data_IF_991133613758
#
_entry.id   IF_991133613758
#
_cell.length_a   1.000
_cell.length_b   1.000
_cell.length_c   1.000
_cell.angle_alpha   90.00
_cell.angle_beta   90.00
_cell.angle_gamma   90.00
#
_symmetry.space_group_name_H-M   'P 1'
#
loop_
_entity.id
_entity.type
_entity.pdbx_description
1 polymer ?
#
# COMPACT_ATOMS: atom_id res chain seq x y z
N UNK A 1 -5.90 -18.17 -17.22
CA UNK A 1 -6.82 -16.82 -17.68
C UNK A 1 -6.17 -15.64 -16.59
N UNK A 2 -5.39 -14.65 -17.44
CA UNK A 2 -5.18 -13.32 -16.89
C UNK A 2 -6.07 -13.10 -15.36
N UNK A 3 -6.09 -12.60 -14.83
CA UNK A 3 -7.23 -11.47 -13.98
C UNK A 3 -7.49 -10.65 -14.83
N UNK A 4 -8.43 -9.86 -15.19
CA UNK A 4 -9.08 -8.54 -15.19
C UNK A 4 -9.09 -7.52 -13.99
N UNK A 5 -7.93 -6.41 -14.30
CA UNK A 5 -7.82 -5.62 -13.07
C UNK A 5 -7.67 -3.99 -13.81
N UNK A 6 -8.72 -3.39 -13.19
CA UNK A 6 -9.22 -2.10 -13.12
C UNK A 6 -7.82 -1.43 -13.33
N UNK A 7 -6.63 -1.55 -12.27
CA UNK A 7 -5.60 -0.90 -13.08
C UNK A 7 -4.91 -1.39 -13.66
N UNK A 8 -4.46 -2.46 -14.35
CA UNK A 8 -3.73 -2.63 -15.30
C UNK A 8 -3.77 -1.85 -16.73
N UNK A 9 -5.65 -2.34 -16.84
CA UNK A 9 -6.62 -1.46 -17.64
C UNK A 9 -6.68 -0.04 -17.63
N UNK A 10 -6.05 0.78 -16.65
CA UNK A 10 -6.21 2.46 -16.74
C UNK A 10 -4.42 2.37 -16.76
N UNK A 11 -3.35 2.05 -16.56
CA UNK A 11 -2.11 1.79 -16.94
C UNK A 11 -1.83 1.68 -18.43
N UNK A 12 -2.33 0.88 -19.09
CA UNK A 12 -2.51 1.11 -20.25
C UNK A 12 -2.90 2.02 -21.08
N UNK A 13 -3.93 2.97 -20.56
CA UNK A 13 -4.30 4.40 -21.22
C UNK A 13 -3.20 5.26 -21.24
N UNK A 14 -2.71 5.83 -22.96
CA UNK A 14 -1.98 6.51 -22.66
C UNK A 14 -2.21 8.19 -22.45
N UNK A 15 -3.42 8.41 -22.30
CA UNK A 15 -4.19 9.92 -21.89
C UNK A 15 -3.79 10.02 -19.84
N UNK A 16 -2.75 9.87 -19.63
CA UNK A 16 -2.37 10.40 -18.44
C UNK A 16 -2.12 11.87 -18.01
N UNK A 17 -1.78 12.55 -18.93
CA UNK A 17 -1.75 13.96 -19.30
C UNK A 17 -0.55 14.34 -18.42
N UNK A 18 0.13 15.04 -17.48
CA UNK A 18 1.26 15.37 -17.15
C UNK A 18 1.69 14.16 -16.49
N UNK A 19 0.77 13.29 -16.12
CA UNK A 19 1.89 12.10 -15.36
C UNK A 19 1.95 11.11 -16.38
N UNK A 20 1.71 11.47 -17.84
CA UNK A 20 2.16 10.23 -18.39
C UNK A 20 3.86 9.53 -18.40
N UNK A 21 4.83 10.77 -18.48
CA UNK A 21 5.94 10.61 -18.14
C UNK A 21 6.56 9.74 -16.94
N UNK A 22 5.56 9.67 -16.20
CA UNK A 22 5.79 8.84 -14.59
C UNK A 22 5.15 7.33 -15.08
N UNK A 23 4.44 7.15 -16.09
CA UNK A 23 3.73 6.01 -16.14
C UNK A 23 4.63 5.03 -17.19
N UNK A 24 5.13 5.92 -18.29
CA UNK A 24 5.97 5.35 -19.55
C UNK A 24 7.03 5.11 -18.67
N UNK A 25 7.96 5.72 -17.65
CA UNK A 25 8.96 5.59 -16.69
C UNK A 25 8.82 3.89 -16.54
N UNK A 26 7.80 3.80 -15.04
CA UNK A 26 7.10 2.86 -14.65
C UNK A 26 7.06 1.73 -15.42
N UNK A 27 6.29 1.82 -16.70
CA UNK A 27 5.92 0.46 -17.83
C UNK A 27 7.88 -0.06 -18.12
N UNK A 28 8.32 1.00 -18.68
CA UNK A 28 9.59 0.63 -18.75
C UNK A 28 10.34 0.27 -17.76
N UNK A 29 10.30 -0.10 -16.54
CA UNK A 29 11.01 -0.10 -15.43
C UNK A 29 11.37 -1.81 -15.77
N UNK A 30 12.55 -2.31 -15.10
CA UNK A 30 13.22 -3.37 -15.33
C UNK A 30 12.60 -4.65 -14.36
N UNK A 31 11.82 -4.05 -13.55
CA UNK A 31 11.14 -5.04 -12.49
C UNK A 31 9.40 -4.96 -13.02
N UNK A 32 8.83 -4.12 -13.67
CA UNK A 32 7.51 -3.93 -14.20
C UNK A 32 7.36 -5.11 -14.46
N UNK A 33 7.38 -6.09 -15.12
CA UNK A 33 6.91 -7.64 -14.95
C UNK A 33 6.97 -8.29 -13.21
N UNK A 34 7.68 -7.79 -12.42
CA UNK A 34 7.21 -8.13 -11.30
C UNK A 34 5.56 -7.52 -10.81
N UNK A 35 5.40 -6.58 -10.95
CA UNK A 35 4.42 -5.46 -10.36
C UNK A 35 3.16 -6.40 -11.50
N UNK A 36 3.17 -6.92 -12.81
CA UNK A 36 2.17 -7.23 -13.40
C UNK A 36 1.83 -8.32 -12.90
N UNK A 37 3.04 -9.26 -12.38
CA UNK A 37 2.67 -10.78 -11.68
C UNK A 37 2.18 -10.63 -10.50
N UNK A 38 2.59 -9.64 -9.55
CA UNK A 38 2.08 -9.56 -8.60
C UNK A 38 0.32 -9.23 -8.53
N UNK A 39 0.06 -8.59 -8.96
CA UNK A 39 -1.16 -7.89 -9.81
C UNK A 39 -2.09 -8.93 -10.52
N UNK A 40 -1.72 -9.71 -11.46
CA UNK A 40 -2.09 -10.67 -12.15
C UNK A 40 -2.31 -12.19 -11.13
N UNK A 41 -1.85 -12.26 -10.81
CA UNK A 41 -1.35 -13.89 -9.44
C UNK A 41 -1.99 -13.44 -8.30
N UNK A 42 -2.52 -12.34 -7.63
CA UNK A 42 -2.89 -11.99 -6.47
C UNK A 42 -4.02 -13.01 -6.24
N UNK A 43 -3.57 -13.53 -4.86
CA UNK A 43 -4.94 -14.37 -4.19
C UNK A 43 -6.22 -13.82 -3.47
N UNK A 44 -7.27 -13.40 -4.63
CA UNK A 44 -8.13 -12.75 -3.62
C UNK A 44 -9.21 -13.34 -2.81
N UNK A 45 -9.36 -14.30 -2.54
CA UNK A 45 -9.57 -15.29 -1.63
C UNK A 45 -9.47 -14.99 -0.32
N UNK A 46 -7.99 -14.46 -0.22
CA UNK A 46 -7.64 -13.78 1.26
C UNK A 46 -7.78 -12.45 1.14
N UNK A 47 -8.42 -11.67 0.30
CA UNK A 47 -8.25 -10.44 0.55
C UNK A 47 -9.77 -9.96 1.46
N UNK A 48 -9.47 -8.87 2.04
CA UNK A 48 -10.61 -8.27 3.00
C UNK A 48 -11.51 -7.75 1.98
N UNK A 49 -12.73 -8.23 1.97
CA UNK A 49 -13.89 -7.91 1.21
C UNK A 49 -13.99 -6.43 1.77
N UNK A 50 -14.33 -5.38 1.01
CA UNK A 50 -14.37 -3.87 0.91
C UNK A 50 -14.63 -3.06 0.14
N UNK A 51 -15.57 -2.18 -0.26
CA UNK A 51 -15.20 -1.05 -1.10
C UNK A 51 -13.98 -0.14 -0.82
N UNK A 52 -13.75 0.11 0.37
CA UNK A 52 -12.76 0.97 1.10
C UNK A 52 -10.94 0.52 1.23
N UNK A 53 -11.12 -1.01 1.34
CA UNK A 53 -9.84 -1.93 2.48
C UNK A 53 -9.78 -3.07 1.42
N UNK A 54 -10.50 -3.30 0.26
CA UNK A 54 -10.67 -4.39 -0.79
C UNK A 54 -9.97 -4.18 -1.78
N UNK A 55 -10.50 -4.95 -2.68
CA UNK A 55 -9.46 -5.35 -4.30
C UNK A 55 -8.67 -3.63 -4.86
N UNK A 56 -9.82 -2.92 -4.83
CA UNK A 56 -9.20 -1.57 -5.26
C UNK A 56 -8.32 -0.85 -4.16
N UNK A 57 -8.14 -0.98 -3.05
CA UNK A 57 -7.10 -0.66 -2.05
C UNK A 57 -6.07 -1.13 -2.46
N UNK A 58 -6.17 -2.71 -2.57
CA UNK A 58 -4.77 -3.74 -2.82
C UNK A 58 -4.21 -3.22 -4.19
N UNK A 59 -4.91 -2.78 -4.93
CA UNK A 59 -4.40 -2.82 -5.95
C UNK A 59 -3.57 -1.33 -6.28
N UNK A 60 -4.26 -0.31 -6.05
CA UNK A 60 -3.34 0.75 -5.86
C UNK A 60 -2.55 0.80 -4.90
N UNK A 61 -2.36 0.20 -3.79
CA UNK A 61 -1.13 0.38 -3.03
C UNK A 61 0.08 -0.84 -3.95
N UNK A 62 -0.20 -1.98 -4.38
CA UNK A 62 0.71 -2.42 -5.33
C UNK A 62 1.50 -1.20 -6.16
N UNK A 63 0.92 -0.88 -6.76
CA UNK A 63 1.06 0.19 -8.47
C UNK A 63 1.94 1.43 -7.35
N UNK A 64 1.55 1.68 -6.06
CA UNK A 64 2.98 2.54 -4.91
C UNK A 64 3.83 2.27 -4.44
N UNK A 65 3.71 0.66 -4.51
CA UNK A 65 4.44 0.03 -3.62
C UNK A 65 6.12 -0.63 -4.88
N UNK A 66 5.48 -0.76 -6.18
CA UNK A 66 6.49 -0.50 -7.28
C UNK A 66 6.41 0.32 -7.66
N UNK A 67 6.18 1.46 -7.62
CA UNK A 67 6.73 3.22 -7.87
C UNK A 67 7.56 3.42 -6.99
N UNK A 68 7.36 2.99 -5.71
CA UNK A 68 8.17 3.18 -4.52
C UNK A 68 9.71 2.10 -4.46
N UNK A 69 9.54 0.81 -5.12
CA UNK A 69 10.66 0.52 -5.14
C UNK A 69 11.58 0.54 -6.39
N UNK A 70 10.69 1.32 -7.71
CA UNK A 70 11.72 2.09 -8.68
C UNK A 70 12.27 3.20 -8.39
N UNK A 71 11.24 4.25 -7.84
CA UNK A 71 12.55 5.49 -7.50
C UNK A 71 13.10 5.61 -6.01
N UNK A 72 13.68 4.28 -5.54
CA UNK A 72 14.39 4.11 -4.17
C UNK A 72 15.38 2.81 -4.97
N UNK A 73 15.29 2.87 -5.90
CA UNK A 73 16.13 1.78 -6.76
C UNK A 73 16.15 0.04 -5.79
N UNK A 74 15.35 -0.59 -5.08
CA UNK A 74 15.13 -1.88 -4.72
C UNK A 74 15.98 -2.64 -5.50
N UNK A 75 16.64 -3.80 -4.74
CA UNK A 75 16.53 -4.62 -5.61
C UNK A 75 15.13 -6.04 -6.27
N UNK A 76 15.58 -6.63 -7.10
CA UNK A 76 14.51 -8.02 -7.71
C UNK A 76 13.75 -8.45 -6.50
N UNK A 77 14.67 -8.87 -5.43
CA UNK A 77 13.94 -9.33 -4.22
C UNK A 77 13.30 -9.24 -3.27
N UNK A 78 14.33 -7.54 -3.09
CA UNK A 78 12.98 -6.20 -1.92
C UNK A 78 11.85 -5.99 -2.86
N UNK A 79 12.01 -5.68 -4.09
CA UNK A 79 10.81 -5.31 -5.14
C UNK A 79 9.35 -6.20 -4.65
N UNK A 80 10.19 -7.77 -4.72
CA UNK A 80 9.06 -8.82 -4.46
C UNK A 80 8.32 -9.02 -3.20
N UNK A 81 9.62 -9.01 -2.26
CA UNK A 81 9.14 -8.74 -1.07
C UNK A 81 7.93 -7.45 -0.91
N UNK A 82 8.54 -6.60 -1.17
CA UNK A 82 7.47 -5.21 -0.90
C UNK A 82 6.34 -5.12 -1.42
N UNK A 83 6.34 -5.98 -2.65
CA UNK A 83 4.95 -6.71 -3.46
C UNK A 83 4.16 -7.10 -2.77
N UNK A 84 4.62 -8.51 -2.30
CA UNK A 84 3.98 -9.36 -1.12
C UNK A 84 3.15 -8.24 -0.07
N UNK A 85 4.01 -7.57 0.63
CA UNK A 85 3.64 -7.07 1.57
C UNK A 85 2.59 -6.02 1.39
N UNK A 86 2.96 -5.35 0.08
CA UNK A 86 1.47 -4.24 -0.47
C UNK A 86 0.31 -5.28 -0.50
N UNK A 87 0.52 -6.29 -1.15
CA UNK A 87 -0.61 -7.43 -1.77
C UNK A 87 -1.49 -7.83 -0.36
N UNK A 88 -0.94 -7.68 0.66
CA UNK A 88 -1.63 -9.02 2.09
C UNK A 88 -1.17 -8.30 2.91
N UNK A 89 -0.63 -6.66 3.56
CA UNK A 89 -0.98 -5.99 4.54
C UNK A 89 -2.10 -6.26 5.34
N UNK A 90 -2.98 -6.07 4.58
CA UNK A 90 -4.62 -5.82 4.76
C UNK A 90 -5.59 -7.26 5.31
N UNK A 91 -4.65 -8.50 5.14
CA UNK A 91 -5.97 -9.95 5.39
C UNK A 91 -6.23 -10.56 6.90
N UNK A 92 -5.39 -9.13 7.54
CA UNK A 92 -6.11 -9.25 8.74
C UNK A 92 -7.41 -8.68 9.39
N UNK A 93 -7.54 -7.90 8.68
CA UNK A 93 -8.76 -6.80 8.85
C UNK A 93 -10.07 -7.59 9.31
N UNK A 94 -10.84 -7.12 9.81
CA UNK A 94 -12.24 -7.44 10.18
C UNK A 94 -13.60 -6.59 10.37
N UNK A 95 -13.19 -5.03 10.08
CA UNK A 95 -13.71 -4.19 9.83
C UNK A 95 -13.14 -3.08 8.83
N UNK A 96 -13.39 -2.17 8.19
CA UNK A 96 -13.39 -0.94 7.64
C UNK A 96 -12.89 0.38 8.96
N UNK A 97 -13.20 0.30 9.91
CA UNK A 97 -13.21 1.38 11.00
C UNK A 97 -11.68 1.12 11.43
N UNK A 98 -11.75 1.59 12.55
CA UNK A 98 -10.30 1.80 13.43
C UNK A 98 -10.12 0.23 14.16
N UNK A 99 -9.25 -0.64 13.69
CA UNK A 99 -8.67 -1.84 13.46
C UNK A 99 -6.93 -1.23 13.91
N UNK A 100 -6.82 -1.75 15.02
CA UNK A 100 -5.36 -1.43 15.61
C UNK A 100 -4.60 -2.80 15.49
N UNK A 101 -5.11 -4.14 14.96
CA UNK A 101 -4.47 -5.49 15.08
C UNK A 101 -4.53 -5.99 13.87
N UNK A 102 -5.03 -5.30 13.04
CA UNK A 102 -5.01 -5.69 11.72
C UNK A 102 -3.76 -6.44 10.71
N UNK A 103 -2.89 -5.80 11.45
CA UNK A 103 -0.83 -5.94 10.96
C UNK A 103 -0.65 -6.29 11.58
N UNK A 104 -0.83 -7.06 12.82
CA UNK A 104 -0.33 -7.98 13.82
C UNK A 104 -1.17 -9.64 13.49
N UNK A 105 -2.12 -9.20 13.28
CA UNK A 105 -3.10 -9.88 12.32
C UNK A 105 -2.62 -10.99 11.18
N UNK A 106 -2.46 -10.03 10.04
CA UNK A 106 -2.03 -10.50 8.99
C UNK A 106 -0.36 -11.12 8.95
N UNK A 107 0.57 -10.37 9.77
CA UNK A 107 1.68 -10.73 10.15
C UNK A 107 1.72 -12.51 10.52
N UNK A 108 0.51 -13.04 11.52
CA UNK A 108 0.74 -14.42 11.50
C UNK A 108 0.42 -15.27 10.70
N UNK A 109 -0.06 -14.49 9.29
CA UNK A 109 -0.83 -15.26 8.28
C UNK A 109 -0.05 -15.58 7.26
N UNK A 110 1.16 -14.25 7.02
CA UNK A 110 1.33 -14.09 5.77
C UNK A 110 2.26 -14.75 5.25
N UNK A 111 3.26 -15.29 5.78
CA UNK A 111 4.26 -16.77 5.62
C UNK A 111 3.47 -17.95 4.95
N UNK A 112 1.87 -18.09 5.21
CA UNK A 112 1.63 -19.24 4.56
C UNK A 112 0.80 -19.02 2.82
N UNK A 113 0.47 -17.31 3.26
CA UNK A 113 -0.29 -16.75 1.60
C UNK A 113 0.94 -16.14 0.85
N UNK A 114 1.85 -16.03 1.13
CA UNK A 114 3.15 -15.78 0.53
C UNK A 114 4.25 -16.98 0.32
N UNK A 115 4.14 -17.93 0.97
CA UNK A 115 5.52 -18.93 0.57
C UNK A 115 6.67 -18.69 1.16
N UNK A 116 6.87 -17.21 1.43
CA UNK A 116 8.25 -16.73 2.11
C UNK A 116 8.43 -17.65 3.74
N UNK A 117 10.03 -17.80 3.59
CA UNK A 117 10.54 -18.31 4.68
C UNK A 117 11.73 -17.43 4.79
N UNK A 118 12.56 -17.94 6.10
CA UNK A 118 13.59 -17.20 6.62
C UNK A 118 13.55 -15.64 6.76
N UNK A 119 15.01 -15.07 6.58
CA UNK A 119 14.52 -13.59 6.97
C UNK A 119 14.01 -12.65 6.22
N UNK A 120 13.72 -13.21 5.18
CA UNK A 120 12.21 -12.86 4.12
C UNK A 120 10.99 -12.53 5.05
N UNK A 121 11.19 -13.87 5.48
CA UNK A 121 9.29 -13.94 6.12
C UNK A 121 9.87 -13.28 7.24
N UNK A 122 10.68 -12.90 8.25
CA UNK A 122 10.70 -12.37 9.46
C UNK A 122 10.74 -10.65 9.40
N UNK A 123 11.17 -9.98 8.13
CA UNK A 123 11.38 -8.76 7.45
C UNK A 123 9.76 -8.20 7.09
N UNK A 124 8.90 -9.50 6.24
CA UNK A 124 7.95 -9.52 6.16
C UNK A 124 7.04 -8.92 6.89
N UNK A 125 6.94 -10.27 7.91
CA UNK A 125 6.24 -10.16 9.28
C UNK A 125 6.10 -8.70 9.88
N UNK A 126 7.80 -7.90 10.44
CA UNK A 126 7.91 -7.01 10.68
C UNK A 126 7.30 -5.66 10.49
N UNK A 127 7.15 -5.97 8.73
CA UNK A 127 6.46 -4.73 7.71
C UNK A 127 5.38 -4.47 7.96
N UNK A 128 4.54 -5.50 7.88
CA UNK A 128 3.32 -5.77 7.71
C UNK A 128 2.29 -5.47 9.39
N UNK A 129 3.33 -6.18 10.25
CA UNK A 129 2.81 -5.93 11.68
C UNK A 129 2.60 -4.10 11.92
N UNK A 130 4.24 -3.35 11.50
CA UNK A 130 4.42 -2.25 11.82
C UNK A 130 3.42 -1.50 10.54
N UNK A 131 2.80 -1.30 9.95
CA UNK A 131 1.96 -0.73 8.86
C UNK A 131 0.75 -0.21 9.42
N UNK A 132 0.50 -0.77 10.25
CA UNK A 132 -1.12 -0.41 11.59
C UNK A 132 -0.23 0.24 12.55
N UNK A 133 0.70 0.85 12.71
CA UNK A 133 1.07 1.08 14.43
C UNK A 133 1.83 2.59 14.07
N UNK A 134 1.57 2.98 15.41
CA UNK A 134 2.61 4.63 15.16
C UNK A 134 4.04 4.37 14.61
N UNK A 135 4.37 5.17 14.42
CA UNK A 135 5.98 5.53 13.76
C UNK A 135 6.15 5.50 14.90
N UNK A 136 6.05 5.69 16.17
CA UNK A 136 7.10 5.57 17.57
C UNK A 136 7.41 4.10 17.54
N UNK A 137 6.51 3.69 17.75
CA UNK A 137 6.34 2.00 17.46
C UNK A 137 7.19 0.91 16.77
N UNK A 138 7.54 1.81 15.49
CA UNK A 138 8.51 1.20 14.53
C UNK A 138 9.29 0.07 14.79
N UNK A 139 10.57 1.26 15.70
CA UNK A 139 11.64 0.51 16.03
C UNK A 139 11.37 -1.05 16.62
N UNK A 140 10.43 -0.92 17.86
CA UNK A 140 10.13 -1.57 18.97
C UNK A 140 9.14 -3.74 18.02
N UNK A 141 8.74 -2.73 17.06
CA UNK A 141 8.17 -3.76 16.25
C UNK A 141 8.94 -4.58 14.95
N UNK A 142 9.79 -3.75 14.71
CA UNK A 142 11.02 -4.29 14.24
C UNK A 142 12.05 -5.23 14.55
N UNK A 143 12.23 -5.24 15.91
CA UNK A 143 13.26 -5.81 16.99
C UNK A 143 12.27 -7.19 17.37
N UNK A 144 11.40 -7.14 17.37
CA UNK A 144 10.33 -7.96 18.15
C UNK A 144 10.51 -9.30 17.12
N UNK A 145 10.77 -9.13 15.87
CA UNK A 145 10.50 -10.03 14.82
C UNK A 145 12.45 -10.82 14.72
N UNK A 146 13.33 -9.95 15.22
CA UNK A 146 14.76 -10.21 14.88
C UNK A 146 15.19 -10.69 13.22
N UNK A 147 14.94 -9.55 12.52
CA UNK A 147 15.41 -9.89 11.12
C UNK A 147 17.27 -9.65 11.58
N UNK A 148 17.84 -10.44 10.91
CA UNK A 148 19.30 -10.31 10.39
C UNK A 148 19.91 -9.06 10.18
N UNK A 149 18.95 -8.57 8.90
CA UNK A 149 19.19 -7.27 8.14
C UNK A 149 18.45 -6.09 9.04
N UNK A 150 18.41 -5.69 9.33
CA UNK A 150 17.53 -4.52 10.13
C UNK A 150 17.08 -3.28 9.46
N UNK A 151 18.15 -3.03 8.84
CA UNK A 151 18.38 -1.33 7.80
C UNK A 151 17.41 -2.23 6.46
N UNK A 152 17.34 -3.08 6.08
CA UNK A 152 16.21 -3.65 4.37
C UNK A 152 14.85 -4.14 5.34
N UNK A 153 14.99 -4.38 7.20
CA UNK A 153 13.50 -4.63 7.40
C UNK A 153 12.89 -2.94 7.70
N UNK A 154 13.75 -2.00 7.75
CA UNK A 154 13.10 -0.52 8.27
C UNK A 154 12.70 -0.09 6.56
N UNK A 155 13.54 -0.11 5.46
CA UNK A 155 13.24 -0.16 4.59
C UNK A 155 12.17 -0.54 3.64
N UNK A 156 11.85 -1.60 3.50
CA UNK A 156 10.71 -2.62 3.76
C UNK A 156 9.22 -2.06 4.09
N UNK A 157 9.41 -1.68 5.69
CA UNK A 157 8.31 -1.25 6.32
C UNK A 157 8.14 0.24 5.90
N UNK A 158 9.04 1.34 5.89
CA UNK A 158 9.01 2.61 5.56
C UNK A 158 8.05 2.61 4.68
N UNK A 159 8.20 1.77 3.33
CA UNK A 159 8.09 1.75 2.04
C UNK A 159 6.57 1.26 1.94
N UNK A 160 6.35 0.25 2.73
CA UNK A 160 4.83 -0.23 2.90
C UNK A 160 3.95 0.90 3.12
N UNK A 161 4.27 1.73 4.20
CA UNK A 161 4.07 2.80 5.11
C UNK A 161 3.32 3.31 4.14
N UNK A 162 4.26 4.00 3.32
CA UNK A 162 4.15 5.02 2.22
C UNK A 162 3.38 4.88 0.74
N UNK A 163 3.31 3.34 0.85
CA UNK A 163 2.69 3.02 -0.08
C UNK A 163 1.10 3.18 0.12
N UNK A 164 0.76 2.35 1.27
CA UNK A 164 -0.11 2.40 1.87
C UNK A 164 -0.87 4.27 1.85
N UNK A 165 -0.22 4.86 2.67
CA UNK A 165 0.15 6.26 3.67
C UNK A 165 -0.70 7.28 1.78
N UNK A 166 -0.35 6.89 0.42
CA UNK A 166 -0.55 7.26 -0.82
C UNK A 166 -1.48 6.90 -0.81
N UNK A 167 -2.40 5.70 -1.25
CA UNK A 167 -3.90 5.60 -1.26
C UNK A 167 -4.67 5.95 -0.05
N UNK A 168 -4.16 6.75 0.97
CA UNK A 168 -5.52 7.60 1.80
C UNK A 168 -5.99 8.20 1.15
N UNK A 169 -6.02 8.79 -0.02
CA UNK A 169 -6.73 9.75 -0.93
C UNK A 169 -7.80 8.71 -0.78
N UNK A 170 -7.81 7.67 -0.98
CA UNK A 170 -9.42 6.73 -1.26
C UNK A 170 -10.38 7.28 0.08
N UNK A 171 -10.06 7.85 1.36
CA UNK A 171 -10.84 8.19 2.38
C UNK A 171 -10.14 9.58 2.58
N UNK A 172 -9.86 10.49 1.61
CA UNK A 172 -9.44 11.64 1.67
C UNK A 172 -8.42 12.22 3.17
N UNK A 173 -7.84 11.41 3.52
CA UNK A 173 -6.82 11.56 4.49
C UNK A 173 -5.61 10.81 4.20
N UNK A 174 -4.94 11.36 2.59
CA UNK A 174 -3.72 11.20 2.60
C UNK A 174 -2.96 12.90 3.41
N UNK A 175 -1.85 12.14 4.40
CA UNK A 175 -1.33 13.66 4.73
C UNK A 175 0.09 13.29 4.75
N UNK A 176 0.92 14.01 3.72
CA UNK A 176 2.09 13.73 2.75
C UNK A 176 3.38 14.45 4.23
N UNK A 177 2.59 14.60 5.52
CA UNK A 177 4.17 14.91 6.48
C UNK A 177 4.10 13.44 7.15
N UNK A 178 3.48 12.64 7.17
CA UNK A 178 3.23 11.18 7.08
C UNK A 178 4.48 10.28 6.28
N UNK A 179 4.68 10.40 4.90
CA UNK A 179 4.88 9.62 4.00
C UNK A 179 6.81 9.80 4.49
N UNK A 180 7.90 8.99 4.43
CA UNK A 180 9.11 9.18 4.93
C UNK A 180 10.06 9.29 3.80
N UNK A 181 9.85 9.02 2.57
CA UNK A 181 10.77 9.36 1.00
C UNK A 181 10.10 10.55 0.40
N UNK A 182 11.03 11.62 0.25
CA UNK A 182 10.50 12.79 -0.51
C UNK A 182 10.04 12.22 -1.80
N UNK A 183 10.86 10.77 -2.91
CA UNK A 183 10.43 10.33 -3.81
C UNK A 183 8.33 10.07 -3.56
N UNK A 184 7.92 9.44 -2.50
CA UNK A 184 6.83 9.10 -2.31
C UNK A 184 5.91 10.15 -1.99
N UNK A 185 6.34 11.25 -1.46
CA UNK A 185 5.55 12.76 -1.46
C UNK A 185 5.38 13.55 -2.64
N UNK A 186 6.66 13.43 -3.86
CA UNK A 186 6.29 14.13 -5.29
C UNK A 186 5.22 13.06 -5.59
N UNK A 187 4.82 11.88 -5.24
CA UNK A 187 3.73 11.62 -6.03
C UNK A 187 2.32 11.42 -5.37
N UNK A 188 2.02 12.16 -4.72
CA UNK A 188 0.96 12.88 -3.84
C UNK A 188 -0.33 13.07 -5.22
N UNK A 189 0.34 13.89 -5.93
CA UNK A 189 -1.01 14.40 -7.09
C UNK A 189 -1.18 12.99 -8.15
N UNK A 190 -0.56 12.07 -8.12
CA UNK A 190 -0.34 10.92 -8.92
C UNK A 190 -1.38 10.34 -8.63
N UNK A 191 -1.17 10.07 -6.98
CA UNK A 191 -2.11 9.01 -6.06
C UNK A 191 -3.49 9.02 -6.12
N UNK A 192 -3.67 11.14 -6.37
CA UNK A 192 -5.32 11.32 -6.14
C UNK A 192 -5.71 11.03 -7.75
N UNK A 193 -4.88 11.40 -9.01
CA UNK A 193 -5.00 10.97 -10.29
C UNK A 193 -5.62 9.68 -10.67
N UNK A 194 -4.47 8.72 -9.62
CA UNK A 194 -5.30 7.50 -9.88
C UNK A 194 -6.49 6.68 -9.74
N UNK A 195 -6.59 7.30 -8.29
CA UNK A 195 -8.11 7.16 -7.33
C UNK A 195 -9.24 7.49 -8.01
N UNK A 196 -8.80 9.04 -8.65
CA UNK A 196 -10.09 9.65 -9.49
C UNK A 196 -10.07 9.05 -10.57
N UNK A 197 -9.29 8.29 -11.23
CA UNK A 197 -9.80 7.52 -12.81
C UNK A 197 -10.14 5.86 -12.42
N UNK A 198 -10.08 5.72 -11.15
CA UNK A 198 -10.33 4.37 -10.65
C UNK A 198 -11.52 4.38 -10.03
N UNK A 199 -12.30 5.24 -9.40
CA UNK A 199 -13.77 4.84 -9.07
C UNK A 199 -14.66 5.21 -9.81
N UNK A 200 -15.06 6.02 -10.95
CA UNK A 200 -15.74 5.77 -11.98
C UNK A 200 -16.10 4.24 -12.98
N UNK A 201 -14.95 3.30 -12.73
CA UNK A 201 -14.84 2.18 -13.53
C UNK A 201 -15.60 1.25 -11.78
N UNK A 202 -15.39 1.55 -10.66
CA UNK A 202 -15.72 0.67 -9.49
C UNK A 202 -17.25 1.28 -9.57
N UNK A 203 -17.92 2.32 -9.70
CA UNK A 203 -19.46 2.73 -9.93
C UNK A 203 -19.73 3.33 -8.41
N UNK A 204 -18.33 3.04 -7.49
CA UNK A 204 -18.15 3.93 -6.17
C UNK A 204 -18.24 5.47 -6.32
N UNK A 205 -18.87 6.02 -5.61
CA UNK A 205 -18.24 7.82 -5.18
C UNK A 205 -16.89 8.26 -5.11
N UNK A 206 -16.72 9.07 -5.81
CA UNK A 206 -15.12 9.59 -5.39
C UNK A 206 -14.79 9.82 -4.07
N UNK A 207 -16.14 10.30 -3.07
CA UNK A 207 -16.27 10.60 -1.98
C UNK A 207 -16.97 9.76 -0.75
N UNK A 208 -16.27 8.76 -0.22
CA UNK A 208 -17.22 7.78 0.59
C UNK A 208 -18.20 8.85 1.77
N UNK A 209 -19.56 7.90 1.97
CA UNK A 209 -20.19 8.97 2.64
C UNK A 209 -20.01 9.45 3.94
N UNK A 210 -18.88 8.60 4.76
CA UNK A 210 -18.81 8.57 6.33
C UNK A 210 -17.33 9.68 6.16
N UNK A 211 -17.01 10.01 4.70
CA UNK A 211 -15.89 11.24 4.83
C UNK A 211 -16.32 12.77 5.56
N UNK A 212 -16.94 13.05 5.77
CA UNK A 212 -17.85 14.41 5.65
C UNK A 212 -17.67 14.42 7.87
N UNK A 213 -18.37 13.00 7.80
CA UNK A 213 -18.63 12.95 9.48
C UNK A 213 -17.02 12.60 10.15
N UNK A 214 -16.36 11.90 9.46
CA UNK A 214 -14.89 11.67 10.27
C UNK A 214 -13.47 12.52 10.07
N UNK A 215 -14.27 13.90 8.96
CA UNK A 215 -13.18 14.94 9.22
C UNK A 215 -14.05 16.04 10.08
N UNK A 216 -14.91 15.92 10.15
CA UNK A 216 -15.66 16.79 11.49
C UNK A 216 -14.91 16.78 12.72
N UNK A 217 -14.95 14.67 13.40
CA UNK A 217 -14.49 14.45 14.40
C UNK A 217 -13.43 14.49 14.73
N UNK A 218 -12.30 14.40 13.46
CA UNK A 218 -10.92 15.22 13.12
C UNK A 218 -10.78 16.06 13.44
N UNK A 219 -11.63 16.98 12.98
CA UNK A 219 -11.01 18.51 13.15
C UNK A 219 -11.74 18.98 15.32
N UNK A 220 -12.69 18.14 15.84
CA UNK A 220 -13.05 18.50 16.79
C UNK A 220 -12.10 18.07 17.84
N UNK A 221 -11.36 16.72 17.35
CA UNK A 221 -10.44 16.33 18.19
C UNK A 221 -9.24 17.25 18.15
N UNK A 222 -8.57 17.85 16.95
CA UNK A 222 -7.88 18.57 16.72
C UNK A 222 -7.69 19.93 18.06
N UNK A 223 -9.21 20.46 18.41
CA UNK A 223 -8.86 21.78 19.13
C UNK A 223 -9.16 21.16 20.32
N UNK A 224 -9.30 20.14 21.11
CA UNK A 224 -8.66 19.34 22.28
C UNK A 224 -7.02 19.35 22.29
N UNK A 225 -6.28 19.56 21.46
CA UNK A 225 -5.08 19.05 21.90
C UNK A 225 -4.40 20.83 21.46
N UNK A 226 -5.00 21.75 21.30
CA UNK A 226 -4.72 23.16 21.52
C UNK A 226 -4.95 23.95 22.32
#
# INVERSE_FOLDING_TARGET
>A
MRRNSILLDLLDKRDWAQFQPLVDRFQGWAFYPLFLQAVEELNLGVLYESDIHGIGHIERTLCHGAMCAMDEALSQADTGLLLDACAYHDIGRTRDGLDFVHGSTAARFIGLVTGRTGEDLLILQAAVEAHSRKEKELSAILQKYHPQDMDRALTIAQLLKDADGLDRVRIWDLDVRFLRRTSSTARADFAQELYNRYQPITGLPLMPAFVPEMKKHQAEMARVWE
#
